data_IF_403378860079
#
_entry.id   IF_403378860079
#
_cell.length_a   1.000
_cell.length_b   1.000
_cell.length_c   1.000
_cell.angle_alpha   90.00
_cell.angle_beta   90.00
_cell.angle_gamma   90.00
#
_symmetry.space_group_name_H-M   'P 1'
#
loop_
_entity.id
_entity.type
_entity.pdbx_description
1 polymer ?
#
# COMPACT_ATOMS: atom_id res chain seq x y z
N UNK A 1 -13.61 -7.48 -8.63
CA UNK A 1 -12.62 -7.96 -7.84
C UNK A 1 -11.59 -6.85 -7.40
N UNK A 2 -11.58 -5.65 -8.33
CA UNK A 2 -10.31 -4.82 -8.26
C UNK A 2 -10.89 -3.78 -7.29
N UNK A 3 -11.78 -2.83 -6.78
CA UNK A 3 -12.39 -1.93 -6.12
C UNK A 3 -12.01 -2.00 -4.80
N UNK A 4 -11.25 -3.15 -4.29
CA UNK A 4 -11.37 -3.25 -2.50
C UNK A 4 -10.92 -2.31 -2.01
N UNK A 5 -10.45 -1.38 -2.66
CA UNK A 5 -9.64 -0.19 -1.54
C UNK A 5 -10.23 1.39 -2.64
N UNK A 6 -10.45 1.34 -3.43
CA UNK A 6 -10.86 2.88 -4.11
C UNK A 6 -9.60 3.34 -4.51
N UNK A 7 -8.18 2.53 -5.05
CA UNK A 7 -6.94 3.09 -5.37
C UNK A 7 -7.69 3.15 -6.84
N UNK A 8 -6.86 4.25 -7.04
CA UNK A 8 -6.64 4.19 -8.66
C UNK A 8 -5.35 3.42 -9.07
N UNK A 9 -5.51 2.60 -10.62
CA UNK A 9 -4.51 1.83 -11.08
C UNK A 9 -3.22 1.80 -10.21
N UNK A 10 -2.82 3.26 -10.63
CA UNK A 10 -1.41 3.36 -10.35
C UNK A 10 -0.78 3.53 -8.97
N UNK A 11 -1.94 3.72 -7.62
CA UNK A 11 -1.60 3.51 -6.31
C UNK A 11 -2.12 2.07 -5.97
N UNK A 12 -2.63 1.12 -6.62
CA UNK A 12 -2.96 -0.33 -6.42
C UNK A 12 -1.26 -0.99 -6.98
N UNK A 13 -0.81 -0.62 -8.16
CA UNK A 13 0.51 -0.82 -8.35
C UNK A 13 1.87 -0.46 -7.61
N UNK A 14 1.58 0.76 -7.52
CA UNK A 14 2.77 1.31 -6.41
C UNK A 14 2.70 0.46 -4.88
N UNK A 15 1.53 0.09 -4.59
CA UNK A 15 1.10 -0.65 -3.12
C UNK A 15 1.34 -2.20 -3.55
N UNK A 16 1.24 -2.87 -4.54
CA UNK A 16 2.04 -4.22 -4.86
C UNK A 16 3.41 -4.10 -4.57
N UNK A 17 3.74 -3.26 -5.27
CA UNK A 17 5.77 -2.98 -5.10
C UNK A 17 6.28 -2.78 -3.88
N UNK A 18 5.19 -2.28 -3.28
CA UNK A 18 5.46 -1.92 -1.85
C UNK A 18 6.00 -2.87 -0.73
N UNK A 19 4.19 -3.62 -0.92
CA UNK A 19 4.56 -4.51 0.14
C UNK A 19 5.47 -5.90 -0.50
N UNK A 20 5.98 -5.81 -1.63
CA UNK A 20 6.72 -6.72 -2.02
C UNK A 20 8.61 -6.60 -1.35
N UNK A 21 8.98 -5.12 -1.59
CA UNK A 21 9.89 -4.25 -0.60
C UNK A 21 10.08 -4.89 0.54
N UNK A 22 8.93 -4.59 1.08
CA UNK A 22 8.76 -4.85 2.65
C UNK A 22 9.25 -6.24 3.21
N UNK A 23 8.65 -7.02 2.59
CA UNK A 23 8.19 -8.34 2.47
C UNK A 23 9.78 -9.03 1.79
N UNK A 24 10.70 -8.29 1.41
CA UNK A 24 12.03 -8.68 1.06
C UNK A 24 12.97 -8.16 2.07
N UNK A 25 12.21 -6.98 2.96
CA UNK A 25 13.14 -6.58 4.10
C UNK A 25 12.54 -7.07 4.92
N UNK A 26 11.84 -8.64 5.24
CA UNK A 26 11.71 -9.45 6.03
C UNK A 26 10.78 -9.40 6.78
N UNK A 27 9.51 -8.47 6.89
CA UNK A 27 8.15 -7.98 7.19
C UNK A 27 7.37 -9.02 7.01
N UNK A 28 6.34 -9.60 7.59
CA UNK A 28 5.35 -10.26 7.23
C UNK A 28 4.41 -9.76 6.29
N UNK A 29 3.63 -10.54 5.58
CA UNK A 29 2.67 -10.16 4.56
C UNK A 29 1.97 -9.38 5.14
N UNK A 30 1.18 -9.29 6.69
CA UNK A 30 0.16 -8.31 7.10
C UNK A 30 0.75 -7.24 8.07
N UNK A 31 1.96 -7.31 8.32
CA UNK A 31 2.90 -6.01 8.44
C UNK A 31 3.05 -4.99 7.20
N UNK A 32 3.31 -5.58 5.93
CA UNK A 32 3.66 -4.80 4.97
C UNK A 32 2.49 -4.11 4.71
N UNK A 33 1.20 -5.11 4.53
CA UNK A 33 -0.11 -4.24 4.11
C UNK A 33 -0.29 -3.46 4.91
N UNK A 34 -0.53 -3.45 6.31
CA UNK A 34 -0.46 -2.35 7.38
C UNK A 34 -0.13 -0.87 7.40
N UNK A 35 1.94 -0.99 7.11
CA UNK A 35 2.25 -0.31 6.47
C UNK A 35 1.85 0.59 5.10
N UNK A 36 1.42 -0.15 4.29
CA UNK A 36 1.35 0.34 2.84
C UNK A 36 -0.12 1.16 3.42
N UNK A 37 -1.09 0.19 3.97
CA UNK A 37 -2.32 1.41 4.13
C UNK A 37 -2.16 2.73 4.92
N UNK A 38 -0.77 2.45 5.51
CA UNK A 38 -0.57 3.62 6.82
C UNK A 38 0.06 4.59 5.89
N UNK A 39 1.17 4.17 4.59
CA UNK A 39 2.01 5.27 3.81
C UNK A 39 0.79 5.81 2.61
N UNK A 40 -0.55 4.81 1.84
CA UNK A 40 -2.13 5.50 1.48
C UNK A 40 -2.37 6.41 1.84
N UNK A 41 -2.70 6.60 3.22
CA UNK A 41 -3.77 7.44 4.00
C UNK A 41 -2.85 8.77 4.49
N UNK A 42 -1.96 8.52 4.10
CA UNK A 42 -0.99 9.76 4.90
C UNK A 42 -0.87 10.12 3.18
N UNK A 43 -0.64 9.99 2.26
CA UNK A 43 -0.27 10.74 1.04
C UNK A 43 -1.87 11.37 0.45
N UNK A 44 -2.71 10.96 0.94
CA UNK A 44 -4.27 11.04 0.58
C UNK A 44 -4.80 12.12 1.78
N UNK A 45 -3.91 12.08 2.71
CA UNK A 45 -4.28 12.78 4.02
C UNK A 45 -3.51 14.33 3.96
N UNK A 46 -2.70 14.51 3.23
CA UNK A 46 -1.15 15.35 3.01
C UNK A 46 -1.12 16.46 1.65
N UNK A 47 -2.56 15.65 0.70
CA UNK A 47 -2.90 16.25 -0.54
C UNK A 47 -3.99 17.20 -0.01
N UNK A 48 -4.53 17.01 1.15
CA UNK A 48 -5.28 18.63 1.19
C UNK A 48 -4.70 20.07 1.62
#
# INVERSE_FOLDING_TARGET
MSELLGLTHEEQQKAVERIQALTAEGLSMAEAIQVVVKELQQERGAEQ
#
